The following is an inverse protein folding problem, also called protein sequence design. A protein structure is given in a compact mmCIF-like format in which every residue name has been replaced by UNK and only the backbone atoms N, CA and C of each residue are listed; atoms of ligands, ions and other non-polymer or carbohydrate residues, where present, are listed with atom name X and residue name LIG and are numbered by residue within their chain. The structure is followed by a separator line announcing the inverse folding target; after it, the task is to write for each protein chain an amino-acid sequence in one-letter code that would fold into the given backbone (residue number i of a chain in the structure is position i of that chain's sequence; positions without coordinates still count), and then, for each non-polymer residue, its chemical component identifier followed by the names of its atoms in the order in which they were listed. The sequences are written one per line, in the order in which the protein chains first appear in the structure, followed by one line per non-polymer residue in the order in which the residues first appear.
data_IF_277555524566
#
_entry.id   IF_277555524566
#
_cell.length_a   1.000
_cell.length_b   1.000
_cell.length_c   1.000
_cell.angle_alpha   90.00
_cell.angle_beta   90.00
_cell.angle_gamma   90.00
#
_symmetry.space_group_name_H-M   'P 1'
#
loop_
_entity.id
_entity.type
_entity.pdbx_description
1 polymer ?
#
# COMPACT_ATOMS: atom_id res chain seq x y z
N UNK A 1 -54.83 45.96 -10.82
CA UNK A 1 -53.77 46.60 -10.76
C UNK A 1 -52.70 45.88 -11.42
N UNK A 2 -53.09 45.59 -12.40
CA UNK A 2 -52.49 45.33 -14.11
C UNK A 2 -50.84 44.47 -14.51
N UNK A 3 -51.69 43.88 -15.37
CA UNK A 3 -51.26 43.87 -16.85
C UNK A 3 -49.50 43.53 -17.21
N UNK A 4 -49.01 42.56 -17.79
CA UNK A 4 -49.77 42.19 -19.15
C UNK A 4 -48.59 41.29 -19.92
N UNK A 5 -49.14 39.71 -19.77
CA UNK A 5 -48.54 39.56 -21.47
C UNK A 5 -46.93 40.02 -22.08
N UNK A 6 -46.18 38.93 -22.77
CA UNK A 6 -45.93 39.05 -23.92
C UNK A 6 -45.43 37.65 -23.82
N UNK A 7 -46.03 36.79 -24.66
CA UNK A 7 -45.46 35.03 -25.62
C UNK A 7 -44.29 35.81 -26.13
N UNK A 8 -43.88 34.98 -26.76
CA UNK A 8 -42.97 34.76 -27.59
C UNK A 8 -42.47 33.50 -27.80
N UNK A 9 -43.21 32.83 -28.84
CA UNK A 9 -42.56 31.52 -29.96
C UNK A 9 -41.49 31.34 -30.18
N UNK A 10 -40.82 30.36 -30.01
CA UNK A 10 -39.84 29.91 -31.30
C UNK A 10 -40.16 28.65 -30.79
N UNK A 11 -41.05 27.37 -31.36
CA UNK A 11 -40.52 26.39 -32.00
C UNK A 11 -39.38 26.15 -32.58
N UNK A 12 -38.30 25.86 -32.72
CA UNK A 12 -37.42 25.20 -33.15
C UNK A 12 -37.43 23.39 -33.53
N UNK A 13 -38.36 22.51 -33.91
CA UNK A 13 -38.70 21.51 -34.59
C UNK A 13 -37.85 21.13 -35.50
N UNK A 14 -36.26 20.46 -34.39
CA UNK A 14 -35.24 19.76 -34.59
C UNK A 14 -35.63 18.18 -34.66
N UNK A 15 -36.97 17.55 -35.45
CA UNK A 15 -36.54 16.19 -35.45
C UNK A 15 -35.89 15.67 -35.95
N UNK A 16 -34.53 15.05 -34.78
CA UNK A 16 -33.57 14.45 -35.06
C UNK A 16 -33.98 13.20 -35.39
N UNK A 17 -34.28 12.45 -35.93
CA UNK A 17 -34.95 11.38 -36.66
C UNK A 17 -33.30 10.36 -36.36
N UNK A 18 -33.87 9.23 -35.57
CA UNK A 18 -32.86 7.99 -35.52
C UNK A 18 -32.95 7.20 -37.15
N UNK A 19 -33.88 7.10 -37.47
CA UNK A 19 -34.22 6.77 -39.11
C UNK A 19 -32.78 7.10 -39.91
N UNK A 20 -32.73 8.10 -40.00
CA UNK A 20 -31.45 8.92 -41.04
C UNK A 20 -30.23 8.42 -40.45
N UNK A 21 -29.47 7.49 -40.04
CA UNK A 21 -28.40 7.03 -39.14
C UNK A 21 -28.87 5.89 -39.54
N UNK A 22 -29.83 5.06 -39.60
CA UNK A 22 -29.80 3.16 -40.25
C UNK A 22 -29.84 3.32 -41.65
N UNK A 23 -29.79 4.05 -42.43
CA UNK A 23 -29.54 3.87 -44.05
C UNK A 23 -28.29 3.21 -44.58
N UNK A 24 -27.74 2.09 -44.67
CA UNK A 24 -27.30 1.31 -45.58
C UNK A 24 -26.06 2.00 -45.82
N UNK A 25 -25.09 1.43 -45.59
CA UNK A 25 -23.73 1.76 -46.41
C UNK A 25 -22.88 -0.02 -46.47
N UNK A 26 -23.38 -0.91 -46.53
CA UNK A 26 -22.82 -1.90 -46.37
C UNK A 26 -21.80 -1.78 -47.83
N UNK A 27 -20.78 -0.70 -47.40
CA UNK A 27 -19.68 -0.53 -48.26
C UNK A 27 -18.38 -0.35 -47.12
N UNK A 28 -18.49 -1.71 -46.08
CA UNK A 28 -17.22 -1.90 -45.47
C UNK A 28 -16.22 -2.28 -46.40
N UNK A 29 -15.20 -1.58 -46.60
CA UNK A 29 -13.88 -1.61 -47.71
C UNK A 29 -13.11 -3.36 -46.85
N UNK A 30 -12.72 -3.42 -48.25
CA UNK A 30 -12.43 -4.92 -48.13
C UNK A 30 -11.13 -5.54 -47.33
N UNK A 31 -10.47 -4.04 -47.81
CA UNK A 31 -9.14 -3.83 -46.43
C UNK A 31 -9.24 -4.18 -45.16
N UNK A 32 -10.60 -3.86 -44.43
CA UNK A 32 -10.88 -4.26 -43.07
C UNK A 32 -10.65 -5.87 -42.99
N UNK A 33 -11.20 -7.07 -43.59
CA UNK A 33 -11.64 -8.01 -43.69
C UNK A 33 -10.21 -8.81 -43.36
N UNK A 34 -8.65 -8.08 -43.90
CA UNK A 34 -7.77 -9.17 -44.62
C UNK A 34 -6.78 -8.64 -43.50
N UNK A 35 -6.82 -8.12 -42.06
CA UNK A 35 -5.92 -7.93 -41.17
C UNK A 35 -5.20 -9.27 -40.55
N UNK A 36 -5.84 -10.34 -40.93
CA UNK A 36 -4.95 -11.43 -40.15
C UNK A 36 -3.39 -11.83 -41.17
N UNK A 37 -2.77 -10.48 -40.80
CA UNK A 37 -0.92 -10.59 -40.85
C UNK A 37 -0.54 -10.91 -39.06
N UNK A 38 -1.17 -11.73 -38.82
CA UNK A 38 -0.48 -12.53 -38.07
C UNK A 38 0.83 -13.39 -38.77
N UNK A 39 1.75 -12.89 -38.32
CA UNK A 39 3.58 -13.16 -39.21
C UNK A 39 3.72 -14.60 -38.07
N UNK A 40 3.80 -15.87 -38.87
CA UNK A 40 3.79 -17.11 -38.12
C UNK A 40 4.97 -16.78 -36.58
N UNK A 41 6.07 -16.08 -36.60
CA UNK A 41 6.94 -15.85 -36.02
C UNK A 41 6.75 -15.27 -34.92
N UNK A 42 5.55 -14.65 -34.57
CA UNK A 42 5.28 -14.03 -33.10
C UNK A 42 4.77 -15.02 -31.96
N UNK A 43 5.91 -15.61 -31.76
CA UNK A 43 5.99 -16.15 -30.30
C UNK A 43 5.46 -15.58 -29.20
N UNK A 44 3.63 -15.94 -29.19
CA UNK A 44 3.00 -15.53 -27.92
C UNK A 44 3.94 -15.53 -27.12
N UNK A 45 4.71 -14.56 -26.24
CA UNK A 45 5.09 -14.66 -24.75
C UNK A 45 4.11 -14.83 -24.29
N UNK A 46 3.68 -15.93 -23.74
CA UNK A 46 2.62 -16.18 -22.51
C UNK A 46 3.21 -15.43 -21.83
N UNK A 47 2.70 -14.32 -21.32
CA UNK A 47 2.87 -13.31 -20.06
C UNK A 47 2.55 -13.76 -19.13
N UNK A 48 2.98 -14.62 -18.73
CA UNK A 48 2.84 -15.10 -16.83
C UNK A 48 2.79 -14.26 -16.08
N UNK A 49 1.70 -13.52 -15.93
CA UNK A 49 1.26 -13.26 -14.96
C UNK A 49 1.34 -13.44 -13.83
N UNK A 50 2.69 -13.21 -13.49
CA UNK A 50 2.89 -13.55 -11.65
C UNK A 50 2.05 -12.85 -11.07
N UNK A 51 1.12 -13.31 -10.54
CA UNK A 51 0.09 -12.46 -9.76
C UNK A 51 0.80 -12.07 -8.27
N UNK A 52 0.78 -10.95 -8.62
CA UNK A 52 1.77 -10.38 -7.21
C UNK A 52 1.05 -10.54 -5.92
N UNK A 53 1.54 -11.70 -5.03
CA UNK A 53 1.05 -11.79 -4.56
C UNK A 53 0.49 -10.64 -3.24
N UNK A 54 -0.77 -10.19 -3.00
CA UNK A 54 -1.23 -8.63 -2.53
C UNK A 54 -0.24 -8.66 -0.90
N UNK A 55 -0.58 -7.69 0.00
CA UNK A 55 0.67 -7.28 0.55
C UNK A 55 -0.08 -8.69 2.27
N UNK A 56 -1.36 -8.49 2.05
CA UNK A 56 -2.18 -9.16 2.98
C UNK A 56 -1.95 -10.62 2.88
N UNK A 57 -1.69 -11.66 1.32
CA UNK A 57 -1.23 -12.79 1.07
C UNK A 57 0.02 -13.22 1.53
N UNK A 58 0.90 -12.11 1.23
CA UNK A 58 2.15 -12.59 1.85
C UNK A 58 2.35 -12.38 3.45
N UNK A 59 1.68 -11.74 4.32
CA UNK A 59 1.46 -11.99 5.79
C UNK A 59 0.92 -13.53 6.24
N UNK A 60 -0.15 -13.87 5.38
CA UNK A 60 -0.86 -14.84 5.42
C UNK A 60 -0.07 -15.88 5.46
N UNK A 61 0.89 -16.58 4.51
CA UNK A 61 1.75 -17.24 3.81
C UNK A 61 2.90 -17.36 5.18
N UNK A 62 3.62 -15.90 5.69
CA UNK A 62 4.50 -16.16 6.78
C UNK A 62 3.81 -16.75 8.12
N UNK A 63 2.60 -16.43 8.34
CA UNK A 63 1.38 -16.92 9.47
C UNK A 63 1.67 -18.58 9.05
N UNK A 64 1.81 -18.94 7.72
CA UNK A 64 2.03 -20.40 7.54
C UNK A 64 2.94 -21.28 8.49
N UNK A 65 3.85 -20.26 8.70
CA UNK A 65 5.43 -20.81 8.94
C UNK A 65 5.28 -21.07 10.49
N UNK A 66 4.30 -20.49 11.28
CA UNK A 66 4.17 -19.90 12.83
C UNK A 66 3.77 -21.25 13.21
N UNK A 67 4.57 -21.87 14.33
CA UNK A 67 3.53 -23.01 14.68
C UNK A 67 2.56 -22.18 16.02
N UNK A 68 1.20 -22.31 15.38
CA UNK A 68 0.41 -21.49 16.31
C UNK A 68 -1.32 -22.60 16.38
N UNK A 69 -1.35 -22.96 17.10
CA UNK A 69 -2.52 -23.66 17.12
C UNK A 69 -3.89 -22.81 16.33
N UNK A 70 -4.85 -23.98 15.73
CA UNK A 70 -6.09 -24.20 14.35
C UNK A 70 -6.65 -22.36 15.11
N UNK A 71 -7.06 -21.76 16.56
CA UNK A 71 -7.76 -21.03 17.40
C UNK A 71 -6.82 -19.53 17.48
N UNK A 72 -5.84 -20.08 17.51
CA UNK A 72 -4.24 -18.94 17.55
C UNK A 72 -4.49 -18.26 16.09
N UNK A 73 -4.28 -19.55 15.03
CA UNK A 73 -4.39 -18.73 13.70
C UNK A 73 -5.32 -18.06 12.96
N UNK A 74 -7.00 -18.68 13.24
CA UNK A 74 -8.00 -17.99 12.80
C UNK A 74 -7.77 -16.53 13.72
N UNK A 75 -7.58 -16.35 15.04
CA UNK A 75 -7.56 -15.15 15.42
C UNK A 75 -6.78 -13.75 15.02
N UNK A 76 -5.39 -14.43 14.32
CA UNK A 76 -3.88 -13.59 13.86
C UNK A 76 -4.40 -13.56 12.32
N UNK A 77 -5.41 -14.35 11.82
CA UNK A 77 -5.72 -13.95 10.25
C UNK A 77 -7.31 -13.06 10.50
N UNK A 78 -7.59 -12.87 11.65
CA UNK A 78 -8.59 -11.84 11.44
C UNK A 78 -7.60 -10.53 11.82
N UNK A 79 -6.79 -10.28 12.61
CA UNK A 79 -5.98 -9.29 13.04
C UNK A 79 -5.24 -9.31 11.67
N UNK A 80 -4.82 -9.87 11.17
CA UNK A 80 -4.27 -9.61 10.03
C UNK A 80 -5.05 -8.87 9.11
N UNK A 81 -6.38 -9.31 8.84
CA UNK A 81 -7.20 -9.01 7.98
C UNK A 81 -7.97 -7.29 8.28
N UNK A 82 -7.63 -6.50 9.69
CA UNK A 82 -7.55 -4.89 9.72
C UNK A 82 -6.71 -4.80 9.81
N UNK A 83 -5.29 -4.83 9.36
CA UNK A 83 -4.29 -4.22 9.14
C UNK A 83 -4.47 -3.40 7.66
N UNK A 84 -4.37 -1.91 7.67
CA UNK A 84 -4.03 -1.12 6.27
C UNK A 84 -3.40 -1.58 5.21
N UNK A 85 -3.30 -0.50 4.23
CA UNK A 85 -2.30 -0.89 3.05
C UNK A 85 -0.98 -0.39 3.55
N UNK A 86 -0.98 0.63 4.30
CA UNK A 86 0.30 0.83 5.06
C UNK A 86 1.05 0.29 5.64
N UNK A 87 -0.10 -0.62 6.23
CA UNK A 87 0.75 -1.67 7.61
C UNK A 87 0.36 -1.53 8.91
N UNK A 88 -0.27 -0.93 9.03
CA UNK A 88 -0.75 -0.12 10.54
C UNK A 88 -1.80 -1.32 10.96
N UNK A 89 -2.25 -1.56 12.05
CA UNK A 89 -2.97 -1.54 12.95
C UNK A 89 -4.38 -1.18 13.16
N UNK A 90 -4.95 -0.13 12.98
CA UNK A 90 -5.15 1.23 13.38
C UNK A 90 -6.80 1.24 14.40
N UNK A 91 -7.09 -0.05 14.61
CA UNK A 91 -8.39 -0.38 15.40
C UNK A 91 -7.91 -0.84 16.47
N UNK A 92 -8.39 -0.30 17.53
CA UNK A 92 -8.31 -0.85 18.91
C UNK A 92 -8.26 -2.20 19.19
N UNK A 93 -7.32 -2.94 20.36
CA UNK A 93 -7.21 -4.16 20.51
C UNK A 93 -8.93 -4.67 21.35
N UNK A 94 -9.13 -3.94 21.95
CA UNK A 94 -10.47 -3.96 23.12
C UNK A 94 -11.80 -4.55 21.39
N UNK A 95 -12.15 -3.78 20.67
CA UNK A 95 -12.72 -3.76 19.26
C UNK A 95 -12.38 -4.89 18.52
N UNK A 96 -11.06 -5.60 18.76
CA UNK A 96 -10.92 -6.84 18.11
C UNK A 96 -11.18 -7.74 18.53
N UNK A 97 -11.23 -7.83 19.87
CA UNK A 97 -11.72 -8.48 20.86
C UNK A 97 -13.45 -8.87 21.01
N UNK A 98 -13.87 -7.50 20.69
CA UNK A 98 -15.45 -7.79 20.65
C UNK A 98 -15.92 -8.12 19.41
N UNK A 99 -15.45 -7.93 18.32
CA UNK A 99 -15.93 -8.27 16.86
C UNK A 99 -15.29 -10.02 17.27
N UNK A 100 -14.52 -10.38 17.71
CA UNK A 100 -14.02 -11.91 17.48
C UNK A 100 -14.99 -12.74 18.45
N UNK A 101 -15.69 -12.07 19.51
CA UNK A 101 -16.54 -12.43 20.42
C UNK A 101 -18.23 -12.72 19.84
N UNK A 102 -18.26 -11.28 18.91
CA UNK A 102 -19.54 -11.23 18.73
C UNK A 102 -19.56 -11.96 17.05
N UNK A 103 -18.30 -11.69 16.05
CA UNK A 103 -18.53 -11.96 14.86
C UNK A 103 -18.59 -13.45 14.85
N UNK A 104 -17.17 -13.99 15.54
CA UNK A 104 -16.62 -15.03 15.13
C UNK A 104 -17.47 -16.45 16.09
N UNK A 105 -17.65 -15.92 17.61
CA UNK A 105 -17.80 -16.90 18.41
C UNK A 105 -16.50 -16.97 19.37
N UNK A 106 -15.82 -16.37 19.39
CA UNK A 106 -14.24 -17.37 20.04
C UNK A 106 -14.16 -15.63 20.95
N UNK A 107 -14.49 -16.41 22.49
CA UNK A 107 -14.03 -15.22 23.25
C UNK A 107 -12.66 -15.62 23.62
N UNK A 108 -11.76 -14.42 23.86
CA UNK A 108 -10.59 -14.41 23.36
C UNK A 108 -9.94 -13.24 24.65
N UNK A 109 -8.86 -13.21 25.39
CA UNK A 109 -8.85 -12.05 26.56
C UNK A 109 -7.54 -10.53 25.18
N UNK A 110 -7.81 -9.55 25.81
CA UNK A 110 -6.80 -8.92 24.97
C UNK A 110 -5.70 -8.68 25.10
N UNK A 111 -4.75 -9.70 26.20
CA UNK A 111 -3.92 -9.81 26.62
C UNK A 111 -3.18 -11.05 25.20
N UNK A 112 -4.29 -11.99 24.88
CA UNK A 112 -3.71 -13.00 23.88
C UNK A 112 -4.00 -12.43 22.64
N UNK A 113 -4.51 -11.70 22.41
CA UNK A 113 -4.67 -10.48 21.04
C UNK A 113 -3.50 -9.71 21.01
N UNK A 114 -3.13 -9.19 22.14
CA UNK A 114 -1.92 -8.69 22.26
C UNK A 114 -0.55 -9.70 22.07
N UNK A 115 -0.51 -10.61 22.48
CA UNK A 115 0.73 -11.65 22.27
C UNK A 115 0.40 -11.97 20.57
N UNK A 116 -0.45 -12.13 20.70
CA UNK A 116 -0.36 -12.66 18.58
C UNK A 116 -0.21 -11.42 17.85
N UNK A 117 -0.41 -10.35 18.23
CA UNK A 117 -0.36 -9.23 17.20
C UNK A 117 1.79 -9.13 17.42
N UNK A 118 1.83 -9.13 18.16
CA UNK A 118 3.83 -9.33 18.65
C UNK A 118 3.90 -10.05 17.79
N UNK A 119 3.54 -11.48 17.63
CA UNK A 119 3.85 -12.34 16.30
C UNK A 119 3.92 -11.94 15.39
N UNK A 120 3.15 -11.01 14.92
CA UNK A 120 2.79 -10.19 13.46
C UNK A 120 4.10 -9.03 13.06
N UNK A 121 4.16 -8.45 14.14
CA UNK A 121 4.79 -7.53 14.15
C UNK A 121 6.39 -7.98 14.09
N UNK A 122 7.01 -9.18 13.86
CA UNK A 122 8.00 -9.76 13.69
C UNK A 122 8.43 -9.90 12.12
N UNK A 123 6.66 -10.21 11.50
CA UNK A 123 6.64 -10.44 10.16
C UNK A 123 7.53 -9.53 8.87
N UNK A 124 7.94 -9.93 8.12
CA UNK A 124 8.27 -9.19 7.26
C UNK A 124 7.22 -8.35 6.08
N UNK A 125 7.21 -6.65 5.98
CA UNK A 125 8.10 -5.85 6.44
C UNK A 125 8.04 -5.37 7.60
N UNK A 126 9.79 -5.60 7.76
CA UNK A 126 9.73 -5.08 9.74
C UNK A 126 8.69 -3.44 9.99
N UNK A 127 8.11 -3.22 10.96
CA UNK A 127 7.30 -2.32 11.53
C UNK A 127 5.52 -2.83 11.03
N UNK A 128 5.39 -3.86 10.37
CA UNK A 128 3.82 -3.96 10.42
C UNK A 128 3.32 -4.81 11.50
N UNK A 129 1.80 -3.76 11.22
CA UNK A 129 1.05 -4.45 12.74
C UNK A 129 1.42 -3.19 13.85
N UNK A 130 2.35 -2.06 13.57
CA UNK A 130 2.32 -1.12 14.50
C UNK A 130 0.93 -0.45 14.46
N UNK A 131 0.93 0.35 15.76
CA UNK A 131 -0.29 1.40 15.78
C UNK A 131 -0.46 2.26 15.45
N UNK A 132 1.11 2.63 15.74
CA UNK A 132 1.37 4.32 15.17
C UNK A 132 2.68 4.38 14.58
N UNK A 133 2.92 5.58 14.08
CA UNK A 133 4.17 5.70 13.96
C UNK A 133 5.85 5.35 14.36
N UNK A 134 5.14 5.64 15.97
CA UNK A 134 6.64 5.78 16.76
C UNK A 134 6.52 4.28 16.86
N UNK A 135 5.82 3.30 17.18
CA UNK A 135 5.82 1.77 16.83
C UNK A 135 6.30 1.17 16.21
N UNK A 136 6.20 1.31 15.09
CA UNK A 136 6.19 1.32 13.55
C UNK A 136 8.09 1.26 13.37
N UNK A 137 8.32 2.63 13.73
CA UNK A 137 9.90 2.63 13.96
C UNK A 137 10.80 2.25 14.36
N UNK A 138 9.96 2.26 15.60
CA UNK A 138 11.02 1.32 16.94
C UNK A 138 11.16 -0.25 16.92
N UNK A 139 10.27 -0.65 15.48
CA UNK A 139 9.75 -2.05 15.45
C UNK A 139 11.30 -1.86 14.47
N UNK A 140 11.01 -1.62 13.26
CA UNK A 140 12.37 -1.69 12.57
C UNK A 140 13.64 -1.42 12.82
N UNK A 141 13.93 -0.23 13.97
CA UNK A 141 15.03 -0.12 14.94
C UNK A 141 15.43 -1.72 15.59
N UNK A 142 14.48 -1.98 16.47
CA UNK A 142 14.38 -3.56 17.02
C UNK A 142 14.66 -4.25 16.06
N UNK A 143 14.41 -4.26 14.72
CA UNK A 143 14.52 -5.86 13.64
C UNK A 143 16.12 -5.42 13.34
N UNK A 144 17.07 -4.21 12.94
CA UNK A 144 18.18 -3.54 12.38
C UNK A 144 19.49 -3.90 13.72
N UNK A 145 18.65 -4.08 15.02
CA UNK A 145 19.68 -3.98 16.43
C UNK A 145 19.37 -5.58 16.84
N UNK A 146 18.59 -6.28 16.26
CA UNK A 146 18.50 -8.00 16.00
C UNK A 146 19.82 -8.45 15.26
N UNK A 147 19.74 -7.46 14.37
CA UNK A 147 21.12 -8.20 13.71
C UNK A 147 22.30 -7.51 14.04
N UNK A 148 22.62 -6.39 14.82
CA UNK A 148 23.73 -5.75 14.83
C UNK A 148 23.50 -4.88 16.18
N UNK A 149 23.51 -6.08 17.43
CA UNK A 149 22.92 -5.34 18.57
C UNK A 149 24.42 -4.23 19.16
N UNK A 150 25.42 -4.04 19.12
CA UNK A 150 26.38 -3.70 19.26
C UNK A 150 26.61 -1.79 18.20
N UNK A 151 25.85 -1.68 17.72
CA UNK A 151 25.55 -0.35 16.59
C UNK A 151 25.13 0.74 17.45
N UNK A 152 26.12 1.18 17.48
CA UNK A 152 26.03 2.17 19.09
C UNK A 152 25.02 3.43 17.97
N UNK A 153 24.59 3.93 17.32
CA UNK A 153 24.09 4.90 16.33
C UNK A 153 22.58 4.02 16.24
N UNK A 154 22.18 3.33 15.98
CA UNK A 154 20.77 2.30 16.36
C UNK A 154 20.05 2.28 17.49
N UNK A 155 21.18 2.25 18.55
CA UNK A 155 20.55 2.55 19.87
C UNK A 155 20.21 3.84 20.57
N UNK A 156 20.99 4.92 19.76
CA UNK A 156 21.00 6.42 20.31
C UNK A 156 19.50 6.61 19.25
N UNK A 157 19.45 5.93 17.91
CA UNK A 157 18.27 6.33 17.17
C UNK A 157 16.80 5.64 18.18
N UNK A 158 17.24 4.40 18.59
CA UNK A 158 15.87 3.80 19.41
C UNK A 158 15.49 5.00 20.42
N UNK A 159 16.54 5.64 21.25
CA UNK A 159 16.92 6.13 22.76
C UNK A 159 15.86 7.38 22.13
N UNK A 160 16.24 8.23 20.87
CA UNK A 160 15.54 9.20 20.55
C UNK A 160 13.89 8.84 20.18
N UNK A 161 13.74 7.59 19.59
CA UNK A 161 12.14 7.81 19.88
C UNK A 161 11.70 7.08 20.71
N UNK A 162 12.25 6.48 21.54
CA UNK A 162 11.10 6.10 22.86
C UNK A 162 11.19 7.32 23.65
N UNK A 163 11.92 8.02 23.97
CA UNK A 163 12.03 9.57 25.41
C UNK A 163 11.95 10.42 24.71
N UNK A 164 11.92 10.82 22.90
CA UNK A 164 12.22 12.35 22.22
C UNK A 164 11.03 12.45 21.25
N UNK A 165 10.11 11.52 20.99
CA UNK A 165 9.30 11.46 19.76
C UNK A 165 9.16 12.47 19.30
N UNK A 166 8.11 13.22 20.67
CA UNK A 166 7.52 14.64 20.24
C UNK A 166 8.84 15.72 19.60
N UNK A 167 9.87 15.68 20.35
CA UNK A 167 10.89 16.50 20.47
C UNK A 167 11.65 16.67 18.95
N UNK A 168 11.27 15.20 18.17
CA UNK A 168 11.77 14.67 16.82
C UNK A 168 11.01 15.43 15.91
N UNK A 169 9.65 14.77 16.00
CA UNK A 169 8.89 15.26 15.35
C UNK A 169 8.47 16.46 14.99
N UNK A 170 8.77 17.63 16.16
CA UNK A 170 8.93 19.11 16.42
C UNK A 170 10.45 19.75 15.83
N UNK A 171 11.41 18.77 15.44
CA UNK A 171 12.46 19.50 15.22
C UNK A 171 13.30 19.69 15.97
N UNK A 172 13.00 20.02 17.57
CA UNK A 172 13.55 20.58 18.48
C UNK A 172 15.19 19.77 18.92
N UNK A 173 15.53 19.86 18.08
CA UNK A 173 17.22 19.18 18.18
C UNK A 173 18.29 19.12 19.13
N UNK A 174 18.00 20.15 19.71
CA UNK A 174 18.85 21.37 20.81
C UNK A 174 18.35 20.24 22.45
N UNK A 175 17.22 20.00 22.53
CA UNK A 175 16.58 19.52 23.52
C UNK A 175 16.73 18.26 23.56
N UNK A 176 16.66 17.45 22.10
CA UNK A 176 17.03 15.85 22.52
C UNK A 176 18.81 15.88 22.69
N UNK A 177 19.62 16.60 22.20
CA UNK A 177 21.00 16.75 22.57
C UNK A 177 21.32 16.81 23.89
N UNK A 178 20.82 17.66 24.72
CA UNK A 178 20.92 17.89 25.88
C UNK A 178 19.81 16.81 26.47
N UNK A 179 18.74 16.26 26.82
CA UNK A 179 18.13 14.99 27.61
C UNK A 179 19.18 13.83 27.06
N UNK A 180 19.72 13.12 25.93
CA UNK A 180 20.14 12.60 25.92
C UNK A 180 21.81 12.39 26.17
N UNK A 181 22.07 13.46 26.20
CA UNK A 181 23.63 14.05 26.51
C UNK A 181 24.11 13.63 25.20
N UNK A 182 23.71 13.65 24.17
CA UNK A 182 24.41 13.51 22.46
C UNK A 182 25.04 14.33 22.19
N UNK A 183 26.40 14.29 21.41
CA UNK A 183 26.94 15.48 20.66
C UNK A 183 26.44 15.44 19.45
N UNK A 184 26.63 16.92 18.47
CA UNK A 184 25.17 17.30 17.50
C UNK A 184 25.80 16.23 16.54
N UNK A 185 26.96 15.81 16.13
CA UNK A 185 27.21 14.94 14.88
C UNK A 185 26.76 13.54 15.72
N UNK A 186 26.42 12.84 16.71
CA UNK A 186 26.02 11.63 16.76
C UNK A 186 24.85 11.84 16.85
N UNK A 187 23.74 12.86 17.50
CA UNK A 187 22.82 13.33 16.86
C UNK A 187 22.12 13.47 15.85
N UNK A 188 22.97 13.54 15.06
CA UNK A 188 22.83 13.80 13.17
C UNK A 188 22.59 12.32 12.45
N UNK A 189 23.61 11.99 12.99
CA UNK A 189 24.20 10.12 12.59
C UNK A 189 22.53 9.81 13.27
N UNK A 190 22.44 10.00 14.09
CA UNK A 190 21.27 8.76 14.97
C UNK A 190 19.44 9.10 14.31
N UNK A 191 19.68 10.77 13.83
CA UNK A 191 18.47 11.05 13.17
C UNK A 191 18.33 10.71 11.48
N UNK A 192 19.89 10.80 10.56
CA UNK A 192 19.93 10.34 9.55
C UNK A 192 19.78 8.97 9.38
N UNK A 193 19.68 8.07 10.38
CA UNK A 193 19.06 6.33 10.76
C UNK A 193 17.89 6.14 10.73
N UNK A 194 17.18 7.10 11.72
CA UNK A 194 15.79 7.25 11.56
C UNK A 194 15.37 7.76 10.19
N UNK A 195 15.73 8.58 9.64
CA UNK A 195 15.56 8.82 8.14
C UNK A 195 15.36 8.01 7.12
N UNK A 196 16.16 7.09 7.21
CA UNK A 196 16.53 5.78 6.51
C UNK A 196 15.09 4.89 6.73
N UNK A 197 14.38 4.91 7.71
CA UNK A 197 13.05 3.83 8.00
C UNK A 197 12.22 4.24 7.06
N UNK A 198 10.77 2.84 6.81
CA UNK A 198 9.96 3.09 6.52
C UNK A 198 8.76 3.72 6.73
N UNK A 199 8.33 4.81 6.97
CA UNK A 199 7.09 5.21 7.22
C UNK A 199 5.70 3.81 7.11
N UNK A 200 6.09 3.58 6.00
CA UNK A 200 4.55 2.81 5.38
C UNK A 200 4.98 1.44 5.20
N UNK A 201 5.49 0.28 5.66
CA UNK A 201 5.99 -0.80 5.40
C UNK A 201 4.91 -1.81 4.39
N UNK A 202 3.69 -1.94 4.32
CA UNK A 202 2.84 -1.79 3.42
C UNK A 202 2.77 -1.71 2.16
N UNK A 203 3.14 -0.23 1.99
CA UNK A 203 3.41 0.57 0.51
C UNK A 203 4.28 -0.18 -0.12
N UNK A 204 5.71 -0.48 0.45
CA UNK A 204 6.59 -1.33 -0.32
C UNK A 204 6.54 -2.53 -0.68
N UNK A 205 5.34 -3.22 -0.36
CA UNK A 205 5.25 -4.43 -1.01
C UNK A 205 4.44 -4.57 -2.34
N UNK A 206 3.05 -3.49 -2.33
CA UNK A 206 2.47 -2.75 -3.41
C UNK A 206 3.43 -1.99 -4.17
N UNK A 207 4.08 -1.37 -3.93
CA UNK A 207 5.42 -1.06 -4.74
C UNK A 207 6.08 -1.87 -5.26
N UNK A 208 6.31 -2.67 -4.85
CA UNK A 208 7.50 -4.12 -5.79
C UNK A 208 6.36 -4.47 -6.54
N UNK A 209 4.73 -4.85 -6.23
CA UNK A 209 4.15 -5.29 -7.02
C UNK A 209 3.44 -4.79 -8.21
N UNK A 210 3.51 -3.24 -8.16
CA UNK A 210 3.41 -2.27 -9.41
C UNK A 210 4.57 -1.62 -9.52
N UNK A 211 5.30 -1.46 -8.60
CA UNK A 211 6.55 0.03 -9.27
C UNK A 211 7.73 -1.04 -10.35
N UNK A 212 7.71 -2.28 -10.57
CA UNK A 212 8.31 -2.59 -12.22
C UNK A 212 7.03 -2.36 -13.10
N UNK A 213 6.09 -2.12 -13.17
CA UNK A 213 5.48 -1.15 -13.95
C UNK A 213 5.67 0.09 -13.38
N UNK A 214 6.97 0.68 -13.65
CA UNK A 214 7.39 1.75 -14.32
C UNK A 214 6.46 2.17 -15.53
N UNK A 215 5.17 3.25 -15.44
CA UNK A 215 4.77 3.46 -16.79
C UNK A 215 5.79 3.15 -17.90
N UNK A 216 5.40 1.62 -18.89
CA UNK A 216 5.89 1.40 -19.89
C UNK A 216 5.48 2.60 -20.55
N UNK A 217 5.70 3.84 -20.84
CA UNK A 217 5.65 4.62 -21.76
C UNK A 217 5.46 4.02 -23.35
N UNK A 218 4.80 3.11 -23.66
CA UNK A 218 4.38 2.42 -24.82
C UNK A 218 4.50 3.96 -26.10
N UNK A 219 5.80 3.95 -26.82
CA UNK A 219 5.51 5.11 -27.50
C UNK A 219 4.53 4.77 -28.69
N UNK A 220 3.66 5.05 -29.64
CA UNK A 220 2.58 5.15 -29.99
C UNK A 220 3.15 4.79 -31.17
N UNK A 221 4.44 5.25 -31.47
CA UNK A 221 5.29 5.59 -32.75
C UNK A 221 6.50 5.09 -32.80
N UNK A 222 7.18 4.11 -33.70
CA UNK A 222 8.65 3.70 -33.82
C UNK A 222 8.83 3.75 -34.87
N UNK A 223 9.84 5.00 -35.34
CA UNK A 223 10.65 5.20 -36.11
C UNK A 223 11.58 4.30 -36.33
N UNK A 224 11.79 3.38 -37.80
CA UNK A 224 12.80 3.02 -38.04
C UNK A 224 13.71 3.41 -39.14
N UNK A 225 14.80 3.89 -38.91
CA UNK A 225 15.23 4.40 -40.02
C UNK A 225 16.08 3.02 -40.73
N UNK A 226 15.44 3.14 -42.05
CA UNK A 226 16.35 1.78 -43.00
C UNK A 226 17.10 2.66 -44.01
N UNK A 227 18.34 2.33 -43.97
CA UNK A 227 19.80 2.63 -44.22
C UNK A 227 19.22 2.39 -45.78
N UNK A 228 19.04 2.94 -47.02
CA UNK A 228 18.98 2.54 -48.41
C UNK A 228 20.50 2.57 -49.01
#
# INVERSE_FOLDING_TARGET
EDESEEENDLRGDDDFSLEDYMTDDDDTPDYRLNSSNASKDEETRDFVFSQASSFRESLIAQLGTRPLSDLERRITEYIIGNIDEDGYLRRDIENIVDDLAFGAGIEVSEEEVFRLLKIIQEFEPAGVGARDLKECLLLQIQHKLNENPEHKLLQDAKAILEECFEEFSRKHYEKISRKLRLSDTELKQAIDEILKLNPKPGGTVADFSYGQQAEKIIPDFMLDLVDG
#
